data_IF_311052222424
#
_entry.id   IF_311052222424
#
_cell.length_a   1.000
_cell.length_b   1.000
_cell.length_c   1.000
_cell.angle_alpha   90.00
_cell.angle_beta   90.00
_cell.angle_gamma   90.00
#
_symmetry.space_group_name_H-M   'P 1'
#
loop_
_entity.id
_entity.type
_entity.pdbx_description
1 polymer ?
#
# COMPACT_ATOMS: atom_id res chain seq x y z
N UNK A 1 9.61 -41.39 -20.59
CA UNK A 1 9.43 -40.38 -21.82
C UNK A 1 8.78 -39.70 -20.93
N UNK A 2 8.57 -38.08 -20.96
CA UNK A 2 7.86 -37.30 -20.26
C UNK A 2 7.33 -36.23 -21.30
N UNK A 3 6.05 -36.28 -21.65
CA UNK A 3 5.77 -35.28 -22.95
C UNK A 3 5.04 -34.29 -22.16
N UNK A 4 6.31 -32.81 -23.19
CA UNK A 4 5.76 -31.75 -23.09
C UNK A 4 4.63 -31.10 -23.40
N UNK A 5 3.72 -30.58 -22.60
CA UNK A 5 2.21 -29.74 -23.04
C UNK A 5 2.64 -28.27 -23.38
N UNK A 6 2.56 -27.70 -24.66
CA UNK A 6 3.06 -26.55 -24.96
C UNK A 6 1.85 -26.04 -24.99
N UNK A 7 1.77 -25.13 -24.22
CA UNK A 7 0.44 -24.25 -24.39
C UNK A 7 0.58 -23.09 -25.13
N UNK A 8 -0.06 -23.08 -26.60
CA UNK A 8 -0.09 -22.71 -27.79
C UNK A 8 -1.32 -21.12 -26.94
N UNK A 9 -0.77 -20.15 -26.82
CA UNK A 9 -1.67 -18.75 -26.83
C UNK A 9 -3.22 -19.12 -27.64
N UNK A 10 -3.96 -19.25 -27.39
CA UNK A 10 -5.67 -19.24 -28.11
C UNK A 10 -5.70 -17.29 -28.35
N UNK A 11 -5.99 -17.26 -29.79
CA UNK A 11 -6.14 -16.23 -30.21
C UNK A 11 -7.04 -14.96 -30.26
N UNK A 12 -8.31 -16.02 -29.08
CA UNK A 12 -9.40 -16.02 -28.55
C UNK A 12 -9.74 -15.02 -27.40
N UNK A 13 -8.50 -15.23 -26.36
CA UNK A 13 -8.72 -15.03 -25.16
C UNK A 13 -7.83 -13.76 -25.18
N UNK A 14 -7.09 -13.18 -26.00
CA UNK A 14 -6.69 -11.69 -26.61
C UNK A 14 -7.52 -10.43 -27.56
N UNK A 15 -8.92 -11.07 -27.74
CA UNK A 15 -9.77 -10.40 -28.29
C UNK A 15 -10.32 -10.00 -26.93
N UNK A 16 -11.21 -10.79 -26.50
CA UNK A 16 -12.02 -10.76 -24.93
C UNK A 16 -11.37 -9.37 -24.03
N UNK A 17 -10.08 -9.91 -24.00
CA UNK A 17 -9.21 -8.43 -23.02
C UNK A 17 -9.62 -7.29 -23.69
N UNK A 18 -9.24 -7.33 -24.95
CA UNK A 18 -9.28 -5.80 -25.82
C UNK A 18 -11.18 -5.42 -25.73
N UNK A 19 -11.72 -5.95 -25.64
CA UNK A 19 -13.49 -5.57 -25.45
C UNK A 19 -13.90 -5.09 -24.03
N UNK A 20 -13.05 -5.51 -23.28
CA UNK A 20 -13.42 -5.32 -21.49
C UNK A 20 -12.70 -3.76 -21.93
N UNK A 21 -12.26 -3.45 -22.37
CA UNK A 21 -11.00 -2.34 -22.34
C UNK A 21 -12.17 -1.24 -23.09
N UNK A 22 -12.55 -1.41 -24.13
CA UNK A 22 -13.18 -0.80 -25.06
C UNK A 22 -14.78 -0.04 -24.14
N UNK A 23 -15.27 -1.13 -23.87
CA UNK A 23 -16.76 -0.99 -22.77
C UNK A 23 -16.70 -0.64 -21.47
N UNK A 24 -15.56 -0.26 -20.88
CA UNK A 24 -15.01 0.30 -19.69
C UNK A 24 -15.03 2.48 -19.86
N UNK A 25 -14.60 2.47 -21.52
CA UNK A 25 -14.55 3.43 -22.11
C UNK A 25 -15.31 4.59 -22.31
N UNK A 26 -16.41 3.72 -22.55
CA UNK A 26 -17.45 4.20 -23.34
C UNK A 26 -18.92 4.70 -21.79
N UNK A 27 -18.92 3.57 -21.00
CA UNK A 27 -19.35 4.23 -19.96
C UNK A 27 -18.84 5.26 -19.01
N UNK A 28 -17.71 5.88 -19.64
CA UNK A 28 -17.43 7.11 -18.71
C UNK A 28 -17.87 8.25 -19.55
N UNK A 29 -18.82 8.41 -20.25
CA UNK A 29 -19.02 9.35 -21.40
C UNK A 29 -20.78 9.85 -21.37
N UNK A 30 -21.48 9.26 -20.59
CA UNK A 30 -22.73 9.40 -20.30
C UNK A 30 -22.59 10.95 -19.34
N UNK A 31 -23.29 11.90 -20.00
CA UNK A 31 -23.91 13.30 -18.88
C UNK A 31 -24.35 13.16 -18.07
N UNK A 32 -24.66 13.28 -16.71
CA UNK A 32 -25.30 13.02 -15.49
C UNK A 32 -25.26 14.64 -15.57
N UNK A 33 -26.71 15.25 -15.73
CA UNK A 33 -27.35 16.57 -15.44
C UNK A 33 -26.66 16.47 -14.10
N UNK A 34 -26.03 17.90 -13.99
CA UNK A 34 -25.84 18.75 -12.43
C UNK A 34 -27.00 18.98 -11.60
N UNK A 35 -26.61 18.47 -10.55
CA UNK A 35 -28.38 19.07 -9.65
C UNK A 35 -27.69 20.60 -8.88
N UNK A 36 -28.69 21.61 -8.66
CA UNK A 36 -27.86 22.61 -8.38
C UNK A 36 -27.92 22.89 -6.88
N UNK A 37 -26.78 22.83 -6.25
CA UNK A 37 -26.36 23.43 -4.90
C UNK A 37 -27.21 24.50 -4.41
N UNK A 38 -28.40 24.69 -4.01
CA UNK A 38 -28.83 25.87 -2.78
C UNK A 38 -28.63 25.47 -1.27
N UNK A 39 -27.55 25.57 -0.91
CA UNK A 39 -27.67 25.93 0.74
C UNK A 39 -26.58 27.31 1.32
N UNK A 40 -26.81 28.65 0.63
CA UNK A 40 -26.44 29.29 1.91
C UNK A 40 -26.35 28.94 3.05
N UNK A 41 -25.51 28.93 4.29
CA UNK A 41 -26.06 30.00 5.41
C UNK A 41 -24.18 30.24 5.79
N UNK A 42 -24.69 31.51 6.02
CA UNK A 42 -23.26 32.09 7.06
C UNK A 42 -23.18 32.17 8.31
N UNK A 43 -21.52 31.60 8.86
CA UNK A 43 -21.83 31.11 10.26
C UNK A 43 -20.14 31.62 9.80
N UNK A 44 -19.97 32.88 11.31
CA UNK A 44 -18.88 33.71 11.51
C UNK A 44 -17.63 33.11 11.99
N UNK A 45 -16.70 33.60 11.35
CA UNK A 45 -15.23 33.44 12.00
C UNK A 45 -15.36 33.31 13.22
N UNK A 46 -14.47 32.42 14.23
CA UNK A 46 -13.80 32.82 15.62
C UNK A 46 -12.65 31.68 15.33
N UNK A 47 -11.48 32.40 15.12
CA UNK A 47 -9.91 32.13 15.20
C UNK A 47 -10.00 31.48 16.47
N UNK A 48 -9.43 30.09 16.32
CA UNK A 48 -8.90 29.28 17.45
C UNK A 48 -7.76 28.14 17.02
N UNK A 49 -6.29 28.47 17.05
CA UNK A 49 -5.52 28.02 17.12
C UNK A 49 -5.33 26.43 16.26
N UNK A 50 -3.73 26.75 15.31
CA UNK A 50 -2.99 25.38 14.57
C UNK A 50 -2.72 24.32 15.45
N UNK A 51 -3.31 22.85 15.03
CA UNK A 51 -2.81 21.98 14.90
C UNK A 51 -2.87 21.14 13.65
N UNK A 52 -0.88 21.11 13.22
CA UNK A 52 -0.92 20.77 11.65
C UNK A 52 -0.63 18.93 12.09
N UNK A 53 -1.39 18.51 12.52
CA UNK A 53 -1.55 17.08 12.15
C UNK A 53 -1.65 16.55 10.79
N UNK A 54 -0.83 15.42 10.31
CA UNK A 54 -0.56 15.09 9.00
C UNK A 54 -2.02 14.88 8.53
N UNK A 55 -2.48 15.47 7.50
CA UNK A 55 -3.37 14.95 6.43
C UNK A 55 -3.31 13.82 6.17
N UNK A 56 -3.68 12.37 6.51
CA UNK A 56 -3.16 11.45 5.37
C UNK A 56 -4.01 11.50 4.19
N UNK A 57 -3.46 11.16 3.64
CA UNK A 57 -4.30 11.23 1.94
C UNK A 57 -5.40 9.93 1.87
N UNK A 58 -6.25 9.85 2.74
CA UNK A 58 -6.65 8.55 2.33
C UNK A 58 -7.51 8.49 1.18
N UNK A 59 -7.30 7.61 0.16
CA UNK A 59 -7.92 7.47 -1.13
C UNK A 59 -9.41 7.33 -1.02
N UNK A 60 -10.26 8.63 -0.96
CA UNK A 60 -11.63 8.23 -1.00
C UNK A 60 -11.69 7.33 -2.03
N UNK A 61 -11.28 6.29 -3.28
CA UNK A 61 -11.97 5.34 -3.83
C UNK A 61 -11.80 4.06 -3.35
N UNK A 62 -11.45 4.01 -1.92
CA UNK A 62 -11.37 2.61 -1.63
C UNK A 62 -10.05 1.54 -1.92
N UNK A 63 -9.64 2.15 -2.97
CA UNK A 63 -8.18 1.40 -3.92
C UNK A 63 -6.58 2.44 -2.87
N UNK A 64 -5.93 0.99 -2.63
CA UNK A 64 -4.87 1.29 -2.12
C UNK A 64 -4.01 1.95 -2.81
N UNK A 65 -2.89 2.82 -1.70
CA UNK A 65 -1.94 3.76 -2.63
C UNK A 65 -0.80 3.11 -3.56
N UNK A 66 -0.67 3.51 -4.48
CA UNK A 66 0.28 2.73 -5.66
C UNK A 66 2.01 2.85 -5.26
N UNK A 67 2.35 2.25 -5.01
CA UNK A 67 3.91 2.42 -5.21
C UNK A 67 4.42 2.02 -6.01
N UNK A 68 5.52 3.05 -6.79
CA UNK A 68 6.05 2.62 -8.68
C UNK A 68 7.96 2.01 -8.08
N UNK A 69 7.73 1.21 -9.39
CA UNK A 69 9.41 0.31 -8.76
C UNK A 69 10.35 0.42 -10.27
N UNK A 70 10.99 1.41 -10.23
CA UNK A 70 11.81 1.78 -11.46
C UNK A 70 13.31 1.12 -11.26
N UNK A 71 13.76 -0.05 -12.22
CA UNK A 71 14.72 -0.54 -12.54
C UNK A 71 15.73 -0.30 -14.00
N UNK A 72 15.03 0.80 -14.45
CA UNK A 72 16.20 1.30 -15.62
C UNK A 72 15.69 0.62 -17.04
N UNK A 73 16.99 0.10 -17.69
CA UNK A 73 16.57 -0.84 -18.68
C UNK A 73 16.66 -2.27 -18.78
N UNK A 74 16.69 -2.23 -17.49
CA UNK A 74 17.05 -3.57 -17.01
C UNK A 74 15.77 -4.45 -16.93
N UNK A 75 15.43 -5.09 -17.58
CA UNK A 75 14.42 -6.40 -17.68
C UNK A 75 14.32 -7.34 -16.51
N UNK A 76 14.93 -7.09 -15.69
CA UNK A 76 15.37 -8.31 -14.88
C UNK A 76 13.50 -8.53 -13.63
N UNK A 77 12.80 -9.36 -14.39
CA UNK A 77 11.85 -9.58 -13.50
C UNK A 77 12.48 -10.00 -11.99
N UNK A 78 13.63 -10.56 -12.18
CA UNK A 78 14.15 -11.54 -10.80
C UNK A 78 14.06 -10.26 -10.04
N UNK A 79 15.24 -9.01 -10.23
CA UNK A 79 15.60 -7.92 -9.48
C UNK A 79 13.59 -7.33 -8.79
N UNK A 80 12.70 -7.22 -10.26
CA UNK A 80 11.47 -6.73 -9.17
C UNK A 80 11.27 -7.59 -8.40
N UNK A 81 11.02 -8.39 -8.31
CA UNK A 81 9.91 -9.38 -7.40
C UNK A 81 10.86 -9.44 -6.33
N UNK A 82 12.13 -9.47 -6.40
CA UNK A 82 13.05 -9.35 -5.33
C UNK A 82 12.91 -8.02 -4.23
N UNK A 83 12.86 -6.87 -5.13
CA UNK A 83 12.54 -5.20 -4.34
C UNK A 83 11.26 -5.47 -4.01
N UNK A 84 10.69 -6.40 -4.48
CA UNK A 84 8.94 -6.39 -3.94
C UNK A 84 8.81 -7.19 -3.02
N UNK A 85 9.14 -7.86 -2.61
CA UNK A 85 9.69 -8.80 -1.65
C UNK A 85 9.95 -8.25 -0.61
N UNK A 86 10.90 -7.72 -0.49
CA UNK A 86 11.48 -6.72 0.58
C UNK A 86 10.75 -5.89 0.73
N UNK A 87 10.02 -5.16 -0.09
CA UNK A 87 8.67 -3.80 0.59
C UNK A 87 7.84 -4.54 0.76
N UNK A 88 7.33 -5.33 0.46
CA UNK A 88 5.53 -6.23 0.66
C UNK A 88 6.25 -6.79 2.65
N UNK A 89 7.79 -7.38 3.06
CA UNK A 89 7.77 -7.09 4.69
C UNK A 89 7.83 -6.13 5.21
N UNK A 90 8.36 -5.19 4.30
CA UNK A 90 8.44 -3.93 5.30
C UNK A 90 6.61 -3.53 5.57
N UNK A 91 5.95 -3.08 4.28
CA UNK A 91 4.62 -2.60 4.64
C UNK A 91 3.42 -3.36 4.13
N UNK A 92 2.03 -3.03 5.06
CA UNK A 92 1.56 -3.94 5.30
C UNK A 92 0.71 -4.56 3.83
N UNK A 93 0.97 -5.22 3.06
CA UNK A 93 0.75 -6.57 1.78
C UNK A 93 -0.77 -5.73 1.48
N UNK A 94 -1.67 -5.67 1.91
CA UNK A 94 -2.83 -5.70 1.70
C UNK A 94 -3.32 -3.56 1.68
N UNK A 95 -2.03 -3.33 2.21
CA UNK A 95 -2.21 -1.51 1.99
C UNK A 95 -2.03 -0.72 1.29
N UNK A 96 -0.95 -1.46 -0.02
CA UNK A 96 -0.50 -0.72 -0.27
C UNK A 96 -0.61 -2.07 -1.81
N UNK A 97 -0.08 -1.21 -3.65
CA UNK A 97 0.05 -1.95 -4.59
C UNK A 97 1.14 -1.66 -5.10
N UNK A 98 2.15 -2.75 -5.31
CA UNK A 98 3.64 -2.19 -6.25
C UNK A 98 3.31 -2.63 -7.48
N UNK A 99 4.08 -2.00 -8.12
CA UNK A 99 4.36 -2.18 -9.92
C UNK A 99 5.30 -1.50 -10.27
N UNK A 100 5.59 -2.30 -11.39
CA UNK A 100 7.23 -2.09 -12.13
C UNK A 100 6.65 -0.54 -13.26
N UNK A 101 7.38 0.48 -12.95
CA UNK A 101 7.57 1.38 -13.51
C UNK A 101 8.43 1.06 -15.13
N UNK A 102 8.35 0.86 -16.22
CA UNK A 102 9.12 0.66 -17.36
C UNK A 102 9.72 2.08 -18.08
N UNK A 103 10.51 2.35 -18.43
CA UNK A 103 11.51 3.53 -19.14
C UNK A 103 10.77 4.13 -20.10
N UNK A 104 9.74 3.27 -20.87
CA UNK A 104 9.04 4.35 -21.86
C UNK A 104 7.63 4.44 -21.10
N UNK A 105 7.14 4.57 -19.87
CA UNK A 105 5.65 4.59 -19.41
C UNK A 105 5.98 5.92 -18.41
N UNK A 106 7.30 6.11 -18.13
CA UNK A 106 7.61 7.36 -17.27
C UNK A 106 6.57 8.12 -17.77
N UNK A 107 7.29 8.56 -19.55
CA UNK A 107 6.43 9.85 -20.38
C UNK A 107 5.63 9.75 -21.08
N UNK A 108 5.09 8.48 -20.69
CA UNK A 108 3.79 8.05 -21.52
C UNK A 108 2.40 8.16 -20.71
N UNK A 109 2.26 7.71 -19.24
CA UNK A 109 1.58 7.13 -18.26
C UNK A 109 1.36 8.42 -17.59
N UNK A 110 0.00 8.48 -16.90
CA UNK A 110 -0.24 9.48 -16.07
C UNK A 110 -0.19 8.81 -14.08
N UNK A 111 1.24 8.29 -14.32
CA UNK A 111 1.70 7.69 -12.71
C UNK A 111 1.95 8.67 -11.87
N UNK A 112 2.44 9.97 -11.99
CA UNK A 112 2.69 11.01 -11.42
C UNK A 112 1.31 11.30 -9.99
N UNK A 113 0.55 11.37 -10.75
CA UNK A 113 -0.90 11.70 -9.81
C UNK A 113 -1.19 10.55 -9.04
N UNK A 114 -1.28 9.50 -9.48
CA UNK A 114 -1.99 8.41 -8.32
C UNK A 114 -0.59 7.43 -8.18
N UNK A 115 0.71 7.94 -7.90
CA UNK A 115 1.85 7.51 -6.72
C UNK A 115 2.32 7.66 -5.52
N UNK A 116 2.36 7.10 -4.50
CA UNK A 116 2.63 7.62 -3.38
C UNK A 116 4.30 7.37 -3.06
N UNK A 117 4.80 6.67 -3.46
CA UNK A 117 6.26 6.50 -3.58
C UNK A 117 6.33 6.22 -4.84
N UNK A 118 7.65 6.75 -5.32
CA UNK A 118 8.44 6.34 -6.30
C UNK A 118 9.73 5.39 -5.93
N UNK A 119 10.15 4.16 -5.92
CA UNK A 119 11.20 3.24 -5.82
C UNK A 119 12.15 3.42 -7.16
N UNK A 120 13.58 3.67 -7.25
CA UNK A 120 14.47 3.87 -8.01
C UNK A 120 15.59 2.70 -7.51
N UNK A 121 15.93 2.07 -8.60
CA UNK A 121 16.48 0.81 -7.98
C UNK A 121 17.97 -0.02 -9.22
N UNK A 122 18.00 0.96 -9.91
CA UNK A 122 19.19 1.38 -11.11
C UNK A 122 20.64 1.70 -10.90
N UNK A 123 21.45 1.41 -10.97
CA UNK A 123 22.84 2.17 -10.89
C UNK A 123 23.08 2.58 -12.62
N UNK A 124 21.77 2.32 -13.77
CA UNK A 124 22.20 2.83 -14.90
C UNK A 124 21.69 4.81 -14.65
N UNK A 125 22.68 5.10 -15.92
CA UNK A 125 22.58 6.75 -16.14
C UNK A 125 20.80 6.74 -16.24
N UNK A 126 20.40 7.57 -15.41
CA UNK A 126 19.05 7.81 -15.91
C UNK A 126 18.33 9.23 -16.84
N UNK A 127 17.64 8.66 -18.31
CA UNK A 127 17.59 10.13 -19.01
C UNK A 127 17.32 11.21 -18.81
N UNK A 128 17.32 12.19 -19.59
CA UNK A 128 17.01 13.11 -19.29
C UNK A 128 15.46 13.09 -19.16
N UNK A 129 14.38 12.86 -19.69
CA UNK A 129 13.36 12.99 -19.64
C UNK A 129 12.64 12.74 -18.87
N UNK A 130 13.22 11.14 -17.84
CA UNK A 130 12.84 10.39 -17.11
C UNK A 130 12.72 11.43 -15.74
N UNK A 131 14.65 11.97 -15.59
CA UNK A 131 15.06 12.73 -14.27
C UNK A 131 14.06 13.81 -14.72
N UNK A 132 13.79 14.19 -15.71
CA UNK A 132 12.82 15.16 -15.44
C UNK A 132 11.48 15.08 -15.16
N UNK A 133 10.91 14.10 -15.21
CA UNK A 133 9.46 13.74 -14.71
C UNK A 133 9.88 13.35 -13.30
N UNK A 134 10.87 12.67 -12.83
CA UNK A 134 10.86 12.36 -10.90
C UNK A 134 11.20 13.71 -10.71
N UNK A 135 11.81 14.81 -11.11
CA UNK A 135 12.00 16.04 -10.71
C UNK A 135 10.63 16.46 -10.17
N UNK A 136 9.45 16.71 -11.75
CA UNK A 136 7.74 17.15 -11.38
C UNK A 136 7.69 16.36 -10.35
N UNK A 137 7.61 15.29 -10.09
CA UNK A 137 6.92 14.41 -9.21
C UNK A 137 6.90 14.70 -7.64
N UNK A 138 8.48 15.15 -7.65
CA UNK A 138 9.11 15.97 -6.16
C UNK A 138 8.50 17.13 -6.09
N UNK A 139 8.24 17.89 -7.56
CA UNK A 139 7.86 19.20 -7.20
C UNK A 139 5.93 19.22 -6.69
N UNK A 140 5.36 18.20 -6.71
CA UNK A 140 3.90 18.10 -6.44
C UNK A 140 3.86 17.76 -5.27
N UNK A 141 4.82 17.15 -4.20
CA UNK A 141 5.26 16.54 -3.17
C UNK A 141 5.26 15.09 -3.21
N UNK A 142 5.55 14.73 -4.50
CA UNK A 142 5.87 12.87 -4.51
C UNK A 142 7.03 12.91 -3.84
N UNK A 143 7.35 11.37 -3.33
CA UNK A 143 8.43 10.80 -2.30
C UNK A 143 9.13 9.55 -3.11
N UNK A 144 10.59 9.92 -3.33
CA UNK A 144 11.43 8.95 -3.67
C UNK A 144 11.75 8.04 -3.21
N UNK A 145 12.03 7.00 -3.27
CA UNK A 145 13.14 6.09 -2.54
C UNK A 145 14.05 5.33 -3.77
N UNK A 146 15.35 6.16 -3.46
CA UNK A 146 16.63 5.33 -4.04
C UNK A 146 17.34 4.11 -3.91
N UNK A 147 17.56 3.00 -4.47
CA UNK A 147 18.56 1.85 -4.40
C UNK A 147 19.24 1.93 -4.86
N UNK A 148 20.24 1.80 -4.33
CA UNK A 148 21.85 1.66 -5.16
C UNK A 148 21.73 2.75 -6.30
N UNK A 149 21.20 3.85 -6.58
CA UNK A 149 20.41 4.17 -7.77
C UNK A 149 21.73 5.85 -8.45
N UNK A 150 21.62 5.37 -9.62
CA UNK A 150 22.33 6.84 -9.49
C UNK A 150 21.46 8.16 -10.03
N UNK A 151 20.62 8.37 -9.59
CA UNK A 151 19.89 9.59 -9.29
C UNK A 151 20.52 10.16 -8.24
N UNK A 152 20.16 11.71 -8.20
CA UNK A 152 20.44 12.70 -7.28
C UNK A 152 20.19 13.79 -7.91
N UNK A 153 19.84 14.78 -7.13
CA UNK A 153 19.49 16.12 -7.27
C UNK A 153 20.11 17.63 -5.92
N UNK A 154 19.96 18.09 -6.04
CA UNK A 154 19.98 19.33 -4.94
C UNK A 154 21.45 19.24 -4.50
N UNK A 155 22.35 19.21 -5.52
CA UNK A 155 24.06 19.41 -4.92
C UNK A 155 24.25 18.51 -4.38
N UNK A 156 23.62 17.53 -4.70
CA UNK A 156 24.10 15.57 -4.19
C UNK A 156 24.83 15.40 -5.38
N UNK A 157 26.21 14.70 -5.32
CA UNK A 157 26.90 14.00 -6.48
C UNK A 157 27.18 12.96 -5.87
N UNK A 158 27.10 12.10 -6.86
CA UNK A 158 27.52 10.77 -6.67
C UNK A 158 29.22 10.31 -6.61
N UNK A 159 29.93 10.09 -6.38
CA UNK A 159 31.69 9.77 -6.24
C UNK A 159 31.92 8.21 -5.87
N UNK A 160 32.56 7.67 -7.03
CA UNK A 160 32.50 6.44 -7.36
C UNK A 160 33.51 5.84 -6.66
N UNK A 161 34.05 4.75 -5.46
CA UNK A 161 35.11 4.65 -5.08
C UNK A 161 35.63 2.94 -5.36
N UNK A 162 35.70 2.31 -5.66
CA UNK A 162 36.37 0.82 -6.71
C UNK A 162 36.67 0.45 -5.13
N UNK A 163 37.15 0.87 -4.23
CA UNK A 163 37.69 0.12 -3.11
C UNK A 163 36.42 -0.87 -2.29
N UNK A 164 35.15 0.46 -2.66
CA UNK A 164 33.80 -0.48 -2.03
C UNK A 164 33.16 -1.05 -2.50
N UNK A 165 33.48 -1.01 -3.57
CA UNK A 165 32.26 -2.28 -4.54
C UNK A 165 32.67 -3.91 -4.15
N UNK A 166 31.14 -4.13 -4.43
CA UNK A 166 30.59 -5.61 -3.57
C UNK A 166 30.99 -5.84 -2.28
N UNK A 167 31.59 -4.91 -1.26
CA UNK A 167 32.18 -5.52 0.11
C UNK A 167 31.41 -4.80 0.99
N UNK A 168 31.38 -5.77 2.00
CA UNK A 168 30.56 -5.79 3.35
C UNK A 168 31.17 -4.85 3.85
N UNK A 169 30.38 -3.45 4.98
CA UNK A 169 31.18 -2.39 5.42
C UNK A 169 30.12 -2.14 6.73
N UNK A 170 30.81 -1.51 7.75
CA UNK A 170 29.90 -1.41 9.00
C UNK A 170 29.65 0.15 8.93
N UNK A 171 28.18 0.53 8.86
CA UNK A 171 27.59 2.16 8.64
C UNK A 171 27.08 2.11 9.86
N UNK A 172 27.11 3.53 10.37
CA UNK A 172 26.61 4.22 11.31
C UNK A 172 25.07 5.01 11.01
N UNK A 173 23.58 4.73 10.79
CA UNK A 173 22.68 5.08 10.70
C UNK A 173 21.94 6.23 11.78
N UNK A 174 21.98 7.31 11.31
CA UNK A 174 21.16 8.39 12.56
C UNK A 174 19.35 8.06 12.28
N UNK A 175 18.94 7.51 13.26
CA UNK A 175 17.51 7.44 13.17
C UNK A 175 17.19 8.64 13.78
N UNK A 176 15.71 8.60 13.89
CA UNK A 176 14.92 10.02 14.02
C UNK A 176 14.99 10.42 15.27
N UNK A 177 15.03 9.60 16.34
CA UNK A 177 15.47 10.02 17.79
C UNK A 177 16.80 10.12 18.43
N UNK A 178 17.62 10.54 17.28
CA UNK A 178 18.97 10.70 17.09
C UNK A 178 19.82 10.01 17.62
N UNK A 179 18.98 8.58 18.11
CA UNK A 179 20.17 7.33 18.38
C UNK A 179 21.17 7.27 17.23
N UNK A 180 22.18 6.62 17.25
CA UNK A 180 23.07 6.26 16.37
C UNK A 180 22.94 4.34 16.64
N UNK A 181 22.86 3.61 15.38
CA UNK A 181 22.89 2.42 14.81
C UNK A 181 23.92 1.94 14.17
N UNK A 182 24.66 0.96 13.97
CA UNK A 182 25.94 -0.02 13.64
C UNK A 182 24.80 -1.52 13.29
N UNK A 183 24.97 -0.99 11.65
CA UNK A 183 25.01 -2.50 11.06
C UNK A 183 26.03 -2.76 9.69
N UNK A 184 26.19 -3.80 9.00
CA UNK A 184 26.88 -4.16 8.02
C UNK A 184 26.35 -4.51 6.69
N UNK A 185 26.17 -3.68 5.55
CA UNK A 185 25.80 -3.79 4.69
C UNK A 185 26.56 -4.03 3.45
N UNK A 186 26.14 -4.50 2.60
CA UNK A 186 26.52 -4.08 1.16
C UNK A 186 26.58 -3.02 0.59
N UNK A 187 27.61 -2.24 0.02
CA UNK A 187 27.59 -0.89 -0.41
C UNK A 187 28.30 -0.93 -2.21
N UNK A 188 27.01 -0.02 -2.73
CA UNK A 188 27.31 0.26 -4.35
C UNK A 188 28.98 0.10 -4.95
N UNK A 189 29.70 0.15 -3.91
CA UNK A 189 30.59 1.19 -4.26
C UNK A 189 31.16 2.34 -4.77
N UNK A 190 29.81 3.65 -4.36
CA UNK A 190 29.64 5.13 -4.29
C UNK A 190 29.17 5.53 -3.20
N UNK A 191 29.81 6.78 -3.27
CA UNK A 191 29.30 7.46 -1.98
C UNK A 191 28.58 8.95 -2.31
N UNK A 192 28.04 9.56 -1.39
CA UNK A 192 27.66 11.16 -1.80
C UNK A 192 28.46 12.13 -1.48
N UNK A 193 28.46 12.94 -1.94
CA UNK A 193 29.49 14.50 -2.04
C UNK A 193 28.33 15.68 -2.17
N UNK A 194 28.46 16.39 -0.84
CA UNK A 194 27.90 17.84 -1.37
C UNK A 194 28.24 18.58 -1.84
N UNK A 195 28.17 19.26 -3.00
CA UNK A 195 28.63 20.50 -4.02
C UNK A 195 28.00 21.59 -3.29
N UNK A 196 28.63 22.49 -2.97
CA UNK A 196 28.18 24.13 -2.32
C UNK A 196 27.74 25.01 -2.90
N UNK A 197 26.62 24.67 -3.62
CA UNK A 197 26.00 25.38 -4.67
C UNK A 197 24.58 25.04 -3.82
N UNK A 198 24.51 26.95 -3.75
CA UNK A 198 23.38 27.71 -3.45
C UNK A 198 21.55 26.94 -3.48
N UNK A 199 21.61 25.80 -4.11
CA UNK A 199 20.47 25.35 -3.96
C UNK A 199 19.56 25.04 -3.20
N UNK A 200 18.26 25.63 -3.24
CA UNK A 200 17.47 25.53 -1.82
C UNK A 200 17.20 24.24 -1.02
N UNK A 201 17.68 23.36 -1.53
CA UNK A 201 17.41 21.95 -1.03
C UNK A 201 18.57 21.52 0.34
N UNK A 202 17.63 21.28 1.73
CA UNK A 202 18.57 21.02 2.62
C UNK A 202 18.83 19.67 2.44
N UNK A 203 20.30 18.99 2.35
CA UNK A 203 20.63 17.82 2.77
C UNK A 203 21.11 17.85 3.77
N UNK A 204 20.18 16.19 4.49
CA UNK A 204 20.23 15.21 5.70
C UNK A 204 21.15 14.22 5.09
N UNK A 205 22.40 14.22 6.26
CA UNK A 205 23.11 12.88 6.08
C UNK A 205 22.09 11.88 6.89
N UNK A 206 21.77 11.01 6.41
CA UNK A 206 21.07 9.66 7.45
C UNK A 206 22.09 8.43 8.08
N UNK A 207 22.93 7.99 6.77
CA UNK A 207 23.98 7.08 7.25
C UNK A 207 25.73 7.64 6.59
N UNK A 208 26.69 6.85 7.51
CA UNK A 208 27.97 7.30 7.18
C UNK A 208 28.38 5.71 7.20
N UNK A 209 29.82 5.55 6.54
CA UNK A 209 30.22 4.47 6.56
C UNK A 209 31.28 4.63 7.79
N UNK A 210 31.76 3.58 8.05
CA UNK A 210 32.98 3.84 9.80
C UNK A 210 34.22 3.75 9.14
N UNK A 211 34.89 4.17 8.01
CA UNK A 211 35.75 4.65 6.85
C UNK A 211 36.61 6.28 7.62
N UNK A 212 37.89 6.13 7.49
CA UNK A 212 38.55 7.51 7.82
C UNK A 212 37.71 8.82 7.38
N UNK A 213 37.21 8.52 6.55
CA UNK A 213 37.18 9.68 5.80
C UNK A 213 34.96 10.46 6.57
N UNK A 214 34.54 9.13 6.80
CA UNK A 214 33.10 9.11 7.12
C UNK A 214 32.24 9.71 6.04
N UNK A 215 31.93 8.71 4.88
CA UNK A 215 31.48 9.10 3.49
C UNK A 215 30.56 8.97 4.06
N UNK A 216 29.78 9.65 3.59
CA UNK A 216 27.94 9.59 3.63
C UNK A 216 27.61 8.41 2.32
N UNK A 217 26.17 7.47 2.97
CA UNK A 217 25.80 6.78 2.01
C UNK A 217 24.39 6.59 2.13
N UNK A 218 24.22 6.92 3.09
CA UNK A 218 22.26 7.30 3.07
C UNK A 218 22.06 9.02 3.34
N UNK A 219 21.50 9.12 1.79
CA UNK A 219 20.99 10.98 2.22
C UNK A 219 19.86 11.04 1.89
N UNK A 220 19.29 12.69 2.96
CA UNK A 220 17.75 12.56 2.57
C UNK A 220 17.85 14.41 1.92
N UNK A 221 16.94 14.40 1.20
CA UNK A 221 16.55 15.41 0.31
C UNK A 221 15.31 16.18 0.14
N UNK A 222 15.03 17.59 0.75
CA UNK A 222 14.07 18.22 0.62
C UNK A 222 14.33 18.94 -1.15
N UNK A 223 12.58 18.93 -1.91
CA UNK A 223 11.96 19.50 -2.87
C UNK A 223 11.61 20.48 -3.20
N UNK A 224 11.38 21.71 -2.97
CA UNK A 224 10.26 22.53 -3.55
C UNK A 224 9.83 22.98 -1.77
N UNK A 225 8.32 23.65 -2.22
CA UNK A 225 7.66 24.16 -1.18
C UNK A 225 6.43 22.78 -0.57
N UNK A 226 6.47 22.38 -1.70
CA UNK A 226 4.95 21.29 -1.47
C UNK A 226 5.51 19.65 -0.77
N UNK A 227 6.32 19.93 0.01
CA UNK A 227 6.66 18.45 0.75
C UNK A 227 7.31 17.34 0.33
N UNK A 228 7.98 17.75 -1.20
CA UNK A 228 8.47 16.80 -1.84
C UNK A 228 9.74 16.31 -1.19
N UNK A 229 9.82 14.95 -1.19
CA UNK A 229 11.36 14.61 -0.45
C UNK A 229 11.80 13.41 -1.18
N UNK A 230 13.03 12.99 -0.95
CA UNK A 230 13.42 11.76 -1.33
C UNK A 230 14.65 11.34 -0.40
N UNK A 231 14.73 9.90 -0.27
CA UNK A 231 15.88 9.73 0.72
C UNK A 231 16.84 8.28 -0.66
N UNK A 232 17.94 9.02 -1.14
CA UNK A 232 18.83 8.03 -1.42
C UNK A 232 20.18 7.40 -0.90
N UNK A 233 19.88 5.77 -1.08
CA UNK A 233 20.94 4.98 -0.42
C UNK A 233 21.92 4.58 -1.35
N UNK A 234 23.07 4.34 -1.21
CA UNK A 234 23.96 3.37 -1.86
C UNK A 234 24.29 2.36 -1.02
N UNK A 235 23.79 1.82 0.11
CA UNK A 235 23.85 0.89 0.76
C UNK A 235 22.75 0.37 0.16
N UNK A 236 23.08 -1.12 0.30
CA UNK A 236 22.09 -1.95 -0.44
C UNK A 236 21.04 -2.40 0.93
N UNK A 237 19.88 -1.55 0.69
CA UNK A 237 18.99 -2.37 1.73
C UNK A 237 17.86 -3.14 1.16
N UNK A 238 17.62 -3.30 -0.19
CA UNK A 238 17.03 -4.22 -1.28
C UNK A 238 17.58 -5.54 -1.37
N UNK A 239 18.34 -5.83 -1.61
CA UNK A 239 19.19 -6.62 -1.43
C UNK A 239 19.14 -7.95 -0.19
N UNK A 240 18.77 -9.36 -0.09
CA UNK A 240 18.77 -9.90 1.12
C UNK A 240 20.00 -10.34 1.45
N UNK A 241 20.25 -11.02 2.92
CA UNK A 241 21.63 -11.61 2.95
C UNK A 241 22.13 -13.06 1.90
N UNK A 242 21.01 -13.60 1.52
CA UNK A 242 21.38 -14.72 0.78
C UNK A 242 21.81 -14.70 -1.07
N UNK A 243 22.01 -12.94 -0.77
CA UNK A 243 22.32 -12.70 -2.98
C UNK A 243 23.58 -12.94 -3.06
N UNK A 244 23.34 -13.31 -4.38
CA UNK A 244 24.96 -14.13 -5.17
C UNK A 244 26.28 -13.31 -4.80
N UNK A 245 25.58 -11.77 -4.55
CA UNK A 245 27.09 -11.17 -4.17
C UNK A 245 28.07 -10.86 -2.98
N UNK A 246 27.66 -11.56 -2.40
CA UNK A 246 28.58 -12.13 -1.31
C UNK A 246 29.24 -12.57 -1.31
N UNK A 247 30.69 -12.54 -1.18
CA UNK A 247 31.73 -12.91 -1.81
C UNK A 247 32.64 -13.85 -0.76
N UNK A 248 32.50 -13.67 0.59
CA UNK A 248 32.94 -14.74 1.95
C UNK A 248 31.29 -15.29 2.70
N UNK A 249 32.22 -16.21 3.22
CA UNK A 249 31.47 -16.88 4.94
C UNK A 249 31.36 -15.34 5.80
N UNK A 250 32.84 -15.06 5.78
CA UNK A 250 31.93 -14.00 7.42
C UNK A 250 31.72 -12.62 6.87
N UNK A 251 31.38 -12.40 5.51
CA UNK A 251 30.49 -11.51 4.94
C UNK A 251 29.03 -11.75 4.93
N UNK A 252 28.64 -12.95 4.72
CA UNK A 252 27.66 -13.82 4.70
C UNK A 252 26.93 -13.73 6.54
N UNK A 253 27.46 -14.05 7.12
CA UNK A 253 27.69 -14.35 8.89
C UNK A 253 27.35 -12.25 9.49
N UNK A 254 27.92 -11.11 8.55
CA UNK A 254 27.44 -10.35 9.60
C UNK A 254 26.22 -9.71 8.72
N UNK A 255 26.16 -9.84 7.47
CA UNK A 255 25.00 -9.13 6.77
C UNK A 255 23.57 -10.13 7.65
N UNK A 256 23.56 -11.40 7.36
CA UNK A 256 22.93 -11.89 8.46
C UNK A 256 22.85 -11.79 9.94
N UNK A 257 23.98 -11.15 10.55
CA UNK A 257 23.45 -10.62 12.12
C UNK A 257 22.70 -9.41 11.92
N UNK A 258 23.49 -8.42 10.99
CA UNK A 258 22.78 -7.17 10.65
C UNK A 258 21.21 -6.77 9.73
N UNK A 259 20.45 -7.95 9.36
CA UNK A 259 19.56 -8.78 8.70
C UNK A 259 18.04 -7.88 9.47
N UNK A 260 18.10 -8.38 10.58
CA UNK A 260 16.73 -7.80 11.61
C UNK A 260 16.87 -5.74 11.11
N UNK A 261 18.29 -5.27 11.41
CA UNK A 261 18.78 -3.87 12.27
C UNK A 261 18.20 -3.37 10.15
N UNK A 262 18.77 -4.34 9.22
CA UNK A 262 18.38 -3.82 7.99
C UNK A 262 17.04 -3.38 7.87
N UNK A 263 16.15 -4.40 8.51
CA UNK A 263 14.85 -4.04 7.78
C UNK A 263 14.21 -3.22 8.66
N UNK A 264 14.53 -2.76 10.21
CA UNK A 264 14.56 -1.87 11.25
C UNK A 264 14.59 0.06 10.53
N UNK A 265 15.92 -0.56 9.81
CA UNK A 265 16.20 1.12 9.31
C UNK A 265 15.26 1.72 7.94
N UNK A 266 15.32 0.35 7.17
CA UNK A 266 14.26 0.55 5.74
C UNK A 266 13.18 0.60 6.54
N UNK A 267 12.28 0.28 7.41
CA UNK A 267 11.06 0.91 8.09
C UNK A 267 10.84 2.10 8.20
N UNK A 268 12.03 2.59 8.70
CA UNK A 268 12.13 3.78 10.11
C UNK A 268 12.41 4.97 8.05
N UNK A 269 13.01 4.74 7.29
CA UNK A 269 13.12 5.45 5.94
C UNK A 269 11.70 5.47 5.06
N UNK A 270 11.21 4.35 5.29
CA UNK A 270 9.65 4.26 4.51
C UNK A 270 8.55 5.10 5.32
N UNK A 271 8.93 5.33 6.81
CA UNK A 271 7.85 5.64 7.54
C UNK A 271 8.10 7.46 7.68
N UNK A 272 9.20 7.39 7.21
CA UNK A 272 10.06 9.17 7.03
C UNK A 272 8.62 9.25 5.54
N UNK A 273 9.18 8.51 4.52
CA UNK A 273 8.44 8.62 3.40
C UNK A 273 6.97 8.82 3.53
N UNK A 274 6.19 8.62 4.47
CA UNK A 274 4.91 8.50 4.99
C UNK A 274 3.66 7.46 4.42
N UNK A 275 4.79 6.34 4.71
CA UNK A 275 4.35 4.80 4.50
C UNK A 275 4.34 3.96 5.90
N UNK A 276 2.54 3.38 5.52
CA UNK A 276 2.66 2.88 7.22
C UNK A 276 3.35 1.08 7.07
N UNK A 277 4.17 1.17 7.77
CA UNK A 277 5.00 -0.06 8.51
C UNK A 277 4.43 -1.09 9.34
N UNK A 278 2.70 -0.47 10.09
CA UNK A 278 2.52 -1.25 10.89
C UNK A 278 2.02 -2.51 10.15
N UNK A 279 2.07 -3.67 10.92
CA UNK A 279 1.61 -5.15 10.45
C UNK A 279 -0.09 -5.31 10.56
N UNK A 280 -0.23 -4.59 8.88
CA UNK A 280 -2.02 -4.73 8.99
C UNK A 280 -2.45 -5.96 9.55
N UNK A 281 -3.48 -5.93 10.77
CA UNK A 281 -3.96 -7.32 11.24
C UNK A 281 -4.91 -7.41 10.44
N UNK A 282 -5.10 -8.47 9.75
CA UNK A 282 -6.31 -8.89 9.10
C UNK A 282 -7.65 -8.69 9.72
N UNK A 283 -8.26 -8.03 9.41
CA UNK A 283 -9.23 -7.58 10.18
C UNK A 283 -10.41 -8.57 10.23
N UNK A 284 -10.47 -9.05 11.94
CA UNK A 284 -11.43 -10.22 12.46
C UNK A 284 -12.51 -10.35 11.59
N UNK A 285 -12.98 -10.88 11.33
CA UNK A 285 -14.93 -11.38 10.62
C UNK A 285 -15.43 -11.40 11.70
N UNK A 286 -16.54 -10.62 10.96
CA UNK A 286 -17.76 -9.97 11.81
C UNK A 286 -19.03 -10.35 11.72
N UNK A 287 -19.88 -11.36 13.06
CA UNK A 287 -21.13 -11.72 12.43
C UNK A 287 -21.96 -10.49 11.49
N UNK A 288 -22.54 -11.49 11.36
CA UNK A 288 -23.63 -10.74 10.73
C UNK A 288 -24.97 -10.71 11.32
N UNK A 289 -25.48 -9.24 11.16
CA UNK A 289 -27.03 -8.56 11.97
C UNK A 289 -28.04 -9.05 10.82
N UNK A 290 -29.04 -9.19 11.33
CA UNK A 290 -30.45 -9.64 10.85
C UNK A 290 -31.25 -8.15 10.94
N UNK A 291 -31.03 -7.45 10.48
CA UNK A 291 -31.92 -5.84 10.40
C UNK A 291 -33.26 -5.45 9.89
N UNK A 292 -34.00 -5.30 10.73
CA UNK A 292 -35.17 -4.37 9.67
C UNK A 292 -35.58 -3.32 10.73
N UNK A 293 -35.71 -2.29 9.67
CA UNK A 293 -36.98 -0.64 10.70
C UNK A 293 -38.27 -1.18 11.11
N UNK A 294 -38.73 -2.02 10.76
CA UNK A 294 -40.21 -2.68 10.89
C UNK A 294 -39.87 -4.12 11.99
N UNK A 295 -40.54 -3.65 13.23
CA UNK A 295 -40.20 -4.59 13.72
C UNK A 295 -41.58 -5.76 13.88
N UNK A 296 -42.12 -5.32 13.11
CA UNK A 296 -43.59 -6.72 12.40
C UNK A 296 -42.59 -7.72 11.62
N UNK A 297 -42.23 -6.86 10.86
CA UNK A 297 -41.98 -7.29 9.10
C UNK A 297 -40.65 -8.33 9.75
N UNK A 298 -39.78 -8.01 10.92
CA UNK A 298 -38.89 -8.60 11.47
C UNK A 298 -39.28 -9.60 11.80
N UNK A 299 -40.39 -9.78 13.28
CA UNK A 299 -41.18 -11.02 13.45
C UNK A 299 -41.72 -12.31 12.30
N UNK A 300 -42.08 -11.42 11.30
CA UNK A 300 -42.29 -12.04 10.38
C UNK A 300 -41.81 -12.79 9.68
N UNK A 301 -40.26 -12.45 9.17
CA UNK A 301 -39.44 -12.92 8.58
C UNK A 301 -38.49 -14.69 9.62
N UNK A 302 -38.92 -13.60 10.79
CA UNK A 302 -38.06 -14.87 12.17
C UNK A 302 -39.03 -16.07 11.75
N UNK A 303 -40.50 -16.03 11.93
CA UNK A 303 -41.30 -16.88 11.85
C UNK A 303 -41.25 -17.60 10.44
N UNK A 304 -40.87 -17.08 9.43
CA UNK A 304 -40.53 -18.00 7.99
C UNK A 304 -39.06 -18.79 8.51
N UNK A 305 -38.47 -18.06 9.41
CA UNK A 305 -37.12 -18.60 8.68
C UNK A 305 -37.20 -19.62 10.19
N UNK A 306 -38.05 -19.82 10.59
CA UNK A 306 -37.68 -21.61 11.31
C UNK A 306 -38.30 -22.53 10.69
N UNK A 307 -38.99 -21.75 9.82
CA UNK A 307 -39.51 -23.38 8.98
C UNK A 307 -38.62 -23.61 7.69
N UNK A 308 -37.04 -22.88 7.63
CA UNK A 308 -36.24 -23.06 6.44
C UNK A 308 -34.59 -22.99 7.23
N UNK A 309 -34.20 -23.63 8.73
CA UNK A 309 -33.16 -23.92 8.67
C UNK A 309 -33.39 -25.17 9.62
N UNK A 310 -32.42 -26.00 10.03
CA UNK A 310 -32.29 -27.37 10.72
C UNK A 310 -32.83 -26.85 12.33
N UNK A 311 -32.39 -27.84 13.16
CA UNK A 311 -33.09 -28.19 14.25
C UNK A 311 -31.56 -26.79 15.17
N UNK A 312 -30.45 -26.77 14.74
CA UNK A 312 -29.82 -25.95 15.28
C UNK A 312 -29.67 -24.53 14.87
N UNK A 313 -30.25 -24.48 14.06
CA UNK A 313 -30.89 -23.03 14.00
C UNK A 313 -29.64 -23.05 12.30
N UNK A 314 -28.63 -23.57 11.69
CA UNK A 314 -27.81 -23.88 10.42
C UNK A 314 -28.80 -23.91 8.91
N UNK A 315 -28.33 -23.12 8.45
CA UNK A 315 -28.35 -23.02 7.09
C UNK A 315 -27.48 -23.62 5.87
N UNK A 316 -27.38 -24.15 5.60
CA UNK A 316 -26.12 -24.88 4.76
C UNK A 316 -26.16 -24.04 3.19
N UNK A 317 -24.93 -23.70 2.78
CA UNK A 317 -24.79 -23.67 1.36
C UNK A 317 -23.46 -23.95 0.86
N UNK A 318 -23.51 -24.03 -0.59
CA UNK A 318 -22.30 -24.42 -1.23
C UNK A 318 -20.91 -24.04 -0.71
N UNK A 319 -21.32 -23.09 -0.40
CA UNK A 319 -19.80 -21.94 -0.62
C UNK A 319 -19.78 -21.91 1.52
N UNK A 320 -20.86 -20.75 1.93
CA UNK A 320 -20.99 -20.36 3.34
C UNK A 320 -22.20 -20.74 4.06
N UNK A 321 -22.02 -21.37 5.61
CA UNK A 321 -22.61 -21.77 5.90
C UNK A 321 -23.35 -20.73 6.57
N UNK A 322 -24.33 -20.01 7.24
CA UNK A 322 -25.02 -18.91 7.74
C UNK A 322 -25.85 -19.94 9.17
N UNK A 323 -25.35 -19.57 10.41
CA UNK A 323 -25.85 -20.07 11.71
C UNK A 323 -26.69 -18.69 11.96
N UNK A 324 -28.35 -19.07 12.11
CA UNK A 324 -28.75 -18.17 12.90
C UNK A 324 -29.09 -18.01 14.26
N UNK A 325 -28.77 -17.05 15.60
CA UNK A 325 -28.57 -17.03 16.59
C UNK A 325 -29.36 -15.88 17.40
N UNK A 326 -29.94 -15.75 18.36
CA UNK A 326 -30.81 -15.01 19.02
C UNK A 326 -29.84 -14.07 19.65
N UNK A 327 -28.76 -13.77 20.52
CA UNK A 327 -28.01 -13.22 20.95
C UNK A 327 -26.66 -13.55 20.92
N UNK A 328 -25.33 -12.52 20.97
CA UNK A 328 -24.18 -13.00 21.03
C UNK A 328 -23.66 -13.81 22.28
N UNK A 329 -24.34 -14.21 23.42
CA UNK A 329 -24.02 -14.60 24.30
C UNK A 329 -22.89 -15.56 24.46
N UNK A 330 -22.82 -16.34 23.46
CA UNK A 330 -21.40 -16.99 23.27
C UNK A 330 -20.76 -16.44 21.87
N UNK A 331 -19.84 -15.66 21.74
CA UNK A 331 -18.85 -15.14 20.68
C UNK A 331 -18.98 -16.77 19.32
N UNK A 332 -19.31 -16.54 18.56
CA UNK A 332 -19.68 -17.84 17.65
C UNK A 332 -18.54 -17.84 16.87
N UNK A 333 -17.70 -18.67 16.99
CA UNK A 333 -16.35 -18.79 16.05
C UNK A 333 -17.19 -18.20 14.13
N UNK A 334 -16.78 -16.81 14.06
CA UNK A 334 -16.93 -16.50 12.67
C UNK A 334 -15.82 -17.18 11.73
N UNK A 335 -15.69 -17.91 11.03
CA UNK A 335 -14.99 -18.53 9.90
C UNK A 335 -15.46 -17.90 8.24
N UNK A 336 -14.29 -18.39 7.62
CA UNK A 336 -15.18 -18.26 5.98
C UNK A 336 -16.12 -18.75 5.37
N UNK A 337 -15.99 -20.03 6.34
CA UNK A 337 -17.13 -21.01 6.23
C UNK A 337 -18.63 -21.06 6.49
N UNK A 338 -18.41 -20.81 7.79
CA UNK A 338 -19.53 -20.75 8.74
C UNK A 338 -19.80 -19.19 9.34
N UNK A 339 -20.85 -18.21 8.98
CA UNK A 339 -20.89 -17.07 9.53
C UNK A 339 -22.08 -17.18 10.46
N UNK A 340 -22.15 -16.95 11.77
CA UNK A 340 -23.25 -16.35 12.70
C UNK A 340 -24.45 -15.49 12.06
N UNK A 341 -25.44 -15.67 12.23
CA UNK A 341 -26.47 -14.32 12.20
C UNK A 341 -27.43 -14.20 12.90
N UNK A 342 -26.77 -12.55 13.97
CA UNK A 342 -27.60 -12.21 15.02
C UNK A 342 -29.04 -12.19 14.47
N UNK A 343 -30.14 -12.30 15.24
CA UNK A 343 -31.53 -12.12 15.07
C UNK A 343 -31.84 -10.44 16.08
N UNK A 344 -31.51 -10.56 17.15
CA UNK A 344 -31.64 -9.77 18.23
C UNK A 344 -31.39 -8.42 17.70
N UNK A 345 -32.12 -7.87 17.87
CA UNK A 345 -32.27 -5.98 17.35
C UNK A 345 -31.32 -5.39 18.43
N UNK A 346 -31.76 -5.96 19.96
CA UNK A 346 -31.28 -4.37 20.69
C UNK A 346 -29.74 -4.52 20.89
N UNK A 347 -28.95 -5.61 20.38
CA UNK A 347 -27.52 -5.21 20.85
C UNK A 347 -26.72 -4.40 19.69
N UNK A 348 -27.41 -4.07 18.49
CA UNK A 348 -26.37 -3.79 17.20
C UNK A 348 -26.00 -2.03 17.39
N UNK A 349 -24.76 -2.32 17.31
CA UNK A 349 -24.33 -0.88 17.32
C UNK A 349 -23.03 -0.71 16.10
N UNK A 350 -23.33 -0.05 15.13
CA UNK A 350 -21.94 0.27 14.32
C UNK A 350 -21.73 1.82 13.88
N UNK A 351 -20.33 2.15 14.06
CA UNK A 351 -19.33 3.59 13.27
C UNK A 351 -19.90 3.85 12.22
N UNK A 352 -20.04 2.46 11.42
CA UNK A 352 -20.36 2.99 9.59
C UNK A 352 -21.58 2.76 9.67
N UNK A 353 -22.69 2.00 9.98
CA UNK A 353 -24.09 1.73 9.62
C UNK A 353 -25.40 2.27 10.61
N UNK A 354 -25.53 3.31 10.21
CA UNK A 354 -27.08 3.49 11.23
C UNK A 354 -28.22 2.88 10.18
N UNK A 355 -28.87 2.28 11.59
CA UNK A 355 -30.25 1.86 10.87
C UNK A 355 -31.48 2.60 11.02
N UNK A 356 -31.08 3.56 11.86
CA UNK A 356 -32.12 5.02 11.89
C UNK A 356 -31.94 5.98 11.02
N UNK A 357 -30.92 6.31 10.22
CA UNK A 357 -30.73 6.67 8.97
C UNK A 357 -30.98 6.16 7.59
N UNK A 358 -30.97 4.80 7.57
CA UNK A 358 -31.31 3.68 6.55
C UNK A 358 -33.12 4.20 6.43
N UNK A 359 -33.45 3.76 8.04
CA UNK A 359 -35.43 3.56 7.63
C UNK A 359 -35.67 4.71 7.18
N UNK A 360 -35.32 6.42 7.75
CA UNK A 360 -35.53 7.58 7.33
C UNK A 360 -35.79 7.57 5.64
N UNK A 361 -34.31 7.23 5.00
CA UNK A 361 -34.25 7.33 3.84
C UNK A 361 -34.88 6.05 2.65
N UNK A 362 -35.20 5.04 3.49
CA UNK A 362 -36.18 4.12 2.54
C UNK A 362 -37.61 4.20 2.23
N UNK A 363 -37.46 4.52 0.60
CA UNK A 363 -38.60 4.70 -0.10
C UNK A 363 -39.54 3.65 -0.34
N UNK A 364 -38.50 2.58 -0.77
CA UNK A 364 -39.09 1.72 -0.90
C UNK A 364 -40.03 0.97 0.24
N UNK A 365 -41.29 0.38 -0.78
CA UNK A 365 -42.75 -0.69 0.58
C UNK A 365 -42.30 -1.79 0.92
N UNK A 366 -41.94 -2.62 -0.31
CA UNK A 366 -41.44 -3.76 -0.06
C UNK A 366 -40.12 -4.65 -0.05
N UNK A 367 -38.80 -3.78 -1.01
CA UNK A 367 -38.10 -4.07 -0.96
C UNK A 367 -37.25 -3.34 0.05
N UNK A 368 -35.88 -3.93 0.54
CA UNK A 368 -35.26 -3.10 1.80
C UNK A 368 -35.83 -3.24 3.31
N UNK A 369 -36.65 -3.90 3.20
CA UNK A 369 -37.23 -4.51 4.71
C UNK A 369 -36.38 -5.06 5.83
N UNK A 370 -35.78 -5.88 5.27
CA UNK A 370 -35.12 -7.04 5.90
C UNK A 370 -33.43 -6.78 5.28
N UNK A 371 -32.99 -6.79 6.20
CA UNK A 371 -31.14 -6.07 5.88
C UNK A 371 -30.15 -7.27 6.41
N UNK A 372 -28.93 -7.45 5.87
CA UNK A 372 -27.92 -8.76 6.24
C UNK A 372 -26.75 -7.60 6.61
N UNK A 373 -26.42 -7.41 7.71
CA UNK A 373 -25.40 -6.70 7.82
C UNK A 373 -24.51 -6.99 8.35
N UNK A 374 -22.54 -6.69 7.86
CA UNK A 374 -21.97 -7.17 8.66
C UNK A 374 -20.37 -6.30 8.27
N UNK A 375 -20.27 -5.94 9.41
CA UNK A 375 -18.64 -4.86 8.91
C UNK A 375 -17.86 -5.40 7.98
N UNK A 376 -16.94 -6.76 8.41
CA UNK A 376 -15.99 -7.53 7.65
C UNK A 376 -16.33 -8.88 7.16
N UNK A 377 -16.35 -9.13 6.14
CA UNK A 377 -17.04 -9.85 5.60
C UNK A 377 -16.11 -10.19 4.51
N UNK A 378 -15.46 -11.87 3.69
CA UNK A 378 -14.48 -12.17 2.36
C UNK A 378 -15.46 -11.48 1.20
N UNK A 379 -16.27 -11.61 1.29
CA UNK A 379 -17.40 -11.38 -0.81
C UNK A 379 -18.69 -11.74 0.14
N UNK A 380 -19.60 -10.98 -0.22
CA UNK A 380 -20.57 -10.94 -0.31
C UNK A 380 -21.22 -11.76 -1.19
N UNK A 381 -21.02 -12.47 -2.28
CA UNK A 381 -21.13 -13.03 -3.31
C UNK A 381 -21.22 -14.60 -2.94
N UNK A 382 -20.80 -15.01 -1.69
CA UNK A 382 -20.26 -16.17 -1.40
C UNK A 382 -21.60 -16.46 -0.06
N UNK A 383 -22.18 -15.22 0.31
CA UNK A 383 -23.09 -15.23 1.49
C UNK A 383 -24.74 -15.83 1.22
N UNK A 384 -25.18 -15.97 -0.35
CA UNK A 384 -26.28 -16.45 -0.46
C UNK A 384 -25.84 -16.94 -1.76
N UNK A 385 -26.03 -18.20 -1.47
CA UNK A 385 -26.54 -18.90 -3.31
C UNK A 385 -27.55 -18.34 -3.88
N UNK A 386 -27.19 -17.43 -5.03
CA UNK A 386 -28.11 -16.67 -6.34
C UNK A 386 -29.11 -17.16 -6.07
#
# INVERSE_FOLDING_TARGET
>A
EHHHLHLSSCRECLQLENSTIESVKFASAENIPELPDDCSSKLEEKEDVCLAEGIKRVNLAGKPPNVLVYLGSETAKVRFEQVKSILQECIGAESYTIYQLHKEQVLRDPWVENSLLLVIATEEPISEGNHKQFMKFLSKGGKILGFSSSFTFGGVQIKRKNKLKKTVHELVVSKMDSSEMKLNLLVSGCVFEETRKEDSSKVKTLSRLTNAEKDPVIVQLTYGNSGGEAILSQAHLELDSNSMDVQTEEDFNLLKMSNTKRYEVLKDILISLGLSCEISEVPVLTPIYLLSPDEEIHLAFLKWLEGNVDAEGLRASSKVSLKFVSSCESKPEVTPSLMPVITEMGGFSSEHFSLETYQQNLQTKKLGKILLFTEVTTTTMNLLDG
#
